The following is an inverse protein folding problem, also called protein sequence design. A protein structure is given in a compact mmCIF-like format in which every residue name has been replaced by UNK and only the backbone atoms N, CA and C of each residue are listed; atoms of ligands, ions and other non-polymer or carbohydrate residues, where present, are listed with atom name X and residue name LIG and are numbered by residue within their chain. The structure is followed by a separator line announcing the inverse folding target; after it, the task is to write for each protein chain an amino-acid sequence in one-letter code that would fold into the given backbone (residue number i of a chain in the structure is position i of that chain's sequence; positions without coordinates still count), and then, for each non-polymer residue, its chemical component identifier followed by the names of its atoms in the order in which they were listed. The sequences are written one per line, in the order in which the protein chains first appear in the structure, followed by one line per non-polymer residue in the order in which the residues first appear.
data_IF_924344669097
#
_entry.id   IF_924344669097
#
_cell.length_a   1.000
_cell.length_b   1.000
_cell.length_c   1.000
_cell.angle_alpha   90.00
_cell.angle_beta   90.00
_cell.angle_gamma   90.00
#
_symmetry.space_group_name_H-M   'P 1'
#
loop_
_entity.id
_entity.type
_entity.pdbx_description
1 polymer ?
#
# COMPACT_ATOMS: atom_id res chain seq x y z
N UNK A 1 -28.00 2.26 3.85
CA UNK A 1 -26.99 3.07 4.20
C UNK A 1 -27.55 4.23 4.02
N UNK A 2 -27.09 5.01 5.49
CA UNK A 2 -27.67 6.34 5.34
C UNK A 2 -27.63 7.06 4.51
N UNK A 3 -27.77 8.50 4.33
CA UNK A 3 -27.34 9.10 3.37
C UNK A 3 -26.06 10.00 3.86
N UNK A 4 -25.02 9.85 3.47
CA UNK A 4 -23.75 10.21 3.81
C UNK A 4 -23.45 11.64 2.93
N UNK A 5 -23.08 13.00 3.57
CA UNK A 5 -22.72 14.12 3.25
C UNK A 5 -21.80 13.74 2.02
N UNK A 6 -20.76 13.03 2.29
CA UNK A 6 -19.50 12.79 1.10
C UNK A 6 -19.43 11.13 0.93
N UNK A 7 -19.09 11.29 -0.20
CA UNK A 7 -18.77 9.62 -0.94
C UNK A 7 -17.36 9.69 -0.37
N UNK A 8 -16.45 10.66 -0.50
CA UNK A 8 -15.41 10.15 0.21
C UNK A 8 -14.33 11.58 0.79
N UNK A 9 -13.96 11.15 1.81
CA UNK A 9 -12.93 12.79 2.82
C UNK A 9 -11.44 12.14 2.65
N UNK A 10 -10.67 12.96 2.11
CA UNK A 10 -9.38 12.82 2.17
C UNK A 10 -9.18 13.44 4.03
N UNK A 11 -7.90 13.09 4.34
CA UNK A 11 -7.72 13.29 6.10
C UNK A 11 -6.06 13.13 5.64
N UNK A 12 -5.60 14.37 6.13
CA UNK A 12 -4.27 14.92 5.97
C UNK A 12 -3.72 15.55 4.30
N UNK A 13 -4.68 15.90 4.02
CA UNK A 13 -4.74 16.70 2.63
C UNK A 13 -3.69 17.75 2.77
N UNK A 14 -2.91 18.41 3.67
CA UNK A 14 -1.95 18.99 3.72
C UNK A 14 -0.73 18.95 3.40
N UNK A 15 -0.33 17.76 3.83
CA UNK A 15 0.57 16.77 3.77
C UNK A 15 1.22 16.23 2.19
N UNK A 16 2.71 15.99 1.96
CA UNK A 16 2.94 15.83 0.43
C UNK A 16 2.62 15.64 -0.25
N UNK A 17 2.30 14.24 -0.40
CA UNK A 17 1.44 13.49 -1.03
C UNK A 17 -0.45 13.49 -0.80
N UNK A 18 -0.86 14.30 0.58
CA UNK A 18 -1.82 14.44 0.27
C UNK A 18 -2.53 15.67 -0.67
N UNK A 19 -1.71 16.91 -0.58
CA UNK A 19 -1.62 17.86 -1.25
C UNK A 19 -2.13 17.18 -3.20
N UNK A 20 -1.27 16.76 -3.45
CA UNK A 20 -1.04 15.61 -4.72
C UNK A 20 -2.01 15.15 -4.67
N UNK A 21 -2.77 14.17 -4.09
CA UNK A 21 -3.72 13.57 -3.84
C UNK A 21 -4.91 14.41 -4.30
N UNK A 22 -5.20 15.65 -3.39
CA UNK A 22 -6.12 16.44 -3.76
C UNK A 22 -6.91 16.93 -4.69
N UNK A 23 -5.30 17.31 -5.76
CA UNK A 23 -5.07 17.65 -6.84
C UNK A 23 -5.74 16.39 -8.05
N UNK A 24 -4.92 15.53 -7.48
CA UNK A 24 -5.87 14.91 -8.95
C UNK A 24 -7.11 14.28 -8.81
N UNK A 25 -7.68 14.32 -7.02
CA UNK A 25 -8.91 13.95 -6.79
C UNK A 25 -10.02 14.70 -7.65
N UNK A 26 -9.78 16.17 -7.73
CA UNK A 26 -10.08 17.50 -8.46
C UNK A 26 -10.68 17.64 -9.54
N UNK A 27 -9.02 17.25 -10.58
CA UNK A 27 -9.09 16.76 -11.78
C UNK A 27 -9.55 15.71 -12.33
N UNK A 28 -10.11 14.62 -11.16
CA UNK A 28 -10.40 13.68 -11.44
C UNK A 28 -12.05 13.23 -12.49
N UNK A 29 -12.42 13.35 -13.63
CA UNK A 29 -13.49 12.97 -14.41
C UNK A 29 -14.67 11.94 -14.20
N UNK A 30 -15.48 11.89 -13.53
CA UNK A 30 -16.11 10.69 -13.22
C UNK A 30 -17.46 10.59 -13.87
N UNK A 31 -18.49 9.50 -13.97
CA UNK A 31 -19.91 9.75 -14.48
C UNK A 31 -20.40 10.51 -13.26
N UNK A 32 -20.47 10.24 -12.97
CA UNK A 32 -21.27 11.24 -11.40
C UNK A 32 -20.39 12.33 -10.92
N UNK A 33 -21.02 13.11 -10.24
CA UNK A 33 -19.80 14.43 -9.44
C UNK A 33 -19.54 13.88 -8.46
N UNK A 34 -18.33 13.93 -8.39
CA UNK A 34 -17.45 13.16 -6.41
C UNK A 34 -17.82 14.41 -5.66
N UNK A 35 -18.64 13.97 -4.39
CA UNK A 35 -19.17 14.50 -2.95
C UNK A 35 -17.62 14.32 -2.09
N UNK A 36 -16.54 15.27 -1.85
CA UNK A 36 -15.69 14.96 -1.26
C UNK A 36 -15.48 16.06 -0.50
N UNK A 37 -14.52 16.23 0.48
CA UNK A 37 -13.87 16.83 1.24
C UNK A 37 -12.38 16.79 1.45
N UNK A 38 -11.75 17.71 1.59
CA UNK A 38 -10.50 17.22 2.41
C UNK A 38 -10.12 17.76 4.32
N UNK A 39 -9.89 16.61 4.52
CA UNK A 39 -9.67 17.33 5.76
C UNK A 39 -8.25 17.10 6.59
N UNK A 40 -7.87 18.02 7.43
CA UNK A 40 -6.87 18.23 8.42
C UNK A 40 -7.37 19.17 9.64
N UNK A 41 -6.00 19.23 10.44
CA UNK A 41 -6.26 20.38 11.78
C UNK A 41 -6.25 21.91 11.72
N UNK A 42 -6.02 22.03 10.92
CA UNK A 42 -5.32 23.52 10.44
C UNK A 42 -6.22 23.95 8.61
N UNK A 43 -6.90 25.13 9.84
CA UNK A 43 -8.10 25.36 8.72
C UNK A 43 -7.73 26.47 7.65
N UNK A 44 -6.33 27.10 8.22
CA UNK A 44 -5.90 28.40 7.22
C UNK A 44 -5.24 27.06 5.70
N UNK A 45 -4.52 26.30 6.30
CA UNK A 45 -3.42 25.52 5.12
C UNK A 45 -4.44 24.89 4.01
N UNK A 46 -5.93 24.38 4.81
CA UNK A 46 -6.80 23.32 4.20
C UNK A 46 -7.63 24.47 3.16
N UNK A 47 -7.82 25.90 3.51
CA UNK A 47 -8.36 26.76 2.87
C UNK A 47 -7.56 27.40 1.77
N UNK A 48 -6.42 27.67 2.28
CA UNK A 48 -5.26 28.02 1.16
C UNK A 48 -5.04 26.72 -0.38
N UNK A 49 -5.27 25.46 0.52
CA UNK A 49 -5.36 24.12 -0.95
C UNK A 49 -6.46 23.97 -1.50
N UNK A 50 -7.93 24.36 -1.09
CA UNK A 50 -8.61 24.64 -1.27
C UNK A 50 -8.82 25.84 -2.73
N UNK A 51 -7.96 26.78 -2.78
CA UNK A 51 -8.26 28.22 -3.27
C UNK A 51 -7.46 27.94 -4.39
N UNK A 52 -6.03 27.04 -4.40
CA UNK A 52 -4.77 26.34 -4.81
C UNK A 52 -5.78 25.80 -6.03
N UNK A 53 -6.52 24.52 -5.47
CA UNK A 53 -7.37 23.66 -6.33
C UNK A 53 -8.45 24.47 -7.57
N UNK A 54 -8.84 25.71 -6.73
CA UNK A 54 -9.91 26.28 -7.77
C UNK A 54 -9.08 26.97 -8.37
N UNK A 55 -8.15 27.43 -8.82
CA UNK A 55 -6.98 28.04 -9.40
C UNK A 55 -6.84 27.10 -10.85
N UNK A 56 -6.63 26.01 -10.42
CA UNK A 56 -5.97 24.77 -11.71
C UNK A 56 -7.21 24.90 -12.37
N UNK A 57 -7.15 24.86 -13.79
CA UNK A 57 -8.36 24.60 -14.73
C UNK A 57 -8.18 23.50 -15.01
N UNK A 58 -7.54 22.35 -14.43
CA UNK A 58 -7.83 20.56 -14.97
C UNK A 58 -8.95 20.37 -13.66
N UNK A 59 -8.69 21.26 -12.47
CA UNK A 59 -10.18 20.87 -11.36
C UNK A 59 -11.40 20.94 -12.15
N UNK A 60 -12.17 19.53 -12.14
CA UNK A 60 -13.77 19.90 -12.16
C UNK A 60 -14.47 19.55 -11.12
N UNK A 61 -13.83 19.02 -10.11
CA UNK A 61 -14.55 19.29 -8.93
C UNK A 61 -14.00 19.49 -7.98
N UNK A 62 -14.61 20.93 -7.10
CA UNK A 62 -13.88 21.31 -5.77
C UNK A 62 -14.52 20.57 -4.50
N UNK A 63 -13.39 20.28 -3.48
CA UNK A 63 -13.49 19.88 -2.21
C UNK A 63 -14.46 20.95 -0.99
N UNK A 64 -15.31 20.38 -0.11
CA UNK A 64 -15.73 20.75 0.69
C UNK A 64 -13.98 20.55 2.03
N UNK A 65 -14.25 21.10 2.65
CA UNK A 65 -13.09 20.95 4.05
C UNK A 65 -13.70 20.95 5.33
N UNK A 66 -12.98 19.90 5.87
CA UNK A 66 -13.69 19.31 7.38
C UNK A 66 -12.29 19.67 8.31
N UNK A 67 -12.41 20.50 9.32
CA UNK A 67 -11.37 20.34 10.34
C UNK A 67 -11.75 19.08 11.57
N UNK A 68 -11.00 18.55 11.21
CA UNK A 68 -10.61 17.70 12.38
C UNK A 68 -9.27 17.32 12.87
N UNK A 69 -9.06 17.66 14.06
CA UNK A 69 -7.33 16.92 14.76
C UNK A 69 -7.52 15.17 14.87
N UNK A 70 -6.67 14.40 15.03
CA UNK A 70 -6.73 12.94 15.06
C UNK A 70 -6.58 13.16 17.55
N UNK A 71 -6.38 14.18 17.69
CA UNK A 71 -6.20 13.94 19.11
C UNK A 71 -7.74 14.49 19.70
N UNK A 72 -8.81 15.15 18.93
CA UNK A 72 -10.21 15.53 18.74
C UNK A 72 -10.83 14.36 18.36
N UNK A 73 -11.16 13.99 19.72
CA UNK A 73 -11.86 12.42 19.35
C UNK A 73 -13.70 12.71 18.38
N UNK A 74 -14.17 13.97 18.52
CA UNK A 74 -15.53 14.35 18.69
C UNK A 74 -15.27 14.67 16.66
N UNK A 75 -14.20 15.72 16.75
CA UNK A 75 -14.01 16.28 15.33
C UNK A 75 -13.76 14.61 14.81
N UNK A 76 -13.28 14.05 15.13
CA UNK A 76 -12.92 12.44 14.00
C UNK A 76 -13.95 11.54 13.80
N UNK A 77 -14.86 11.08 14.98
CA UNK A 77 -16.33 10.72 14.68
C UNK A 77 -17.16 11.33 13.87
N UNK A 78 -17.45 12.78 13.67
CA UNK A 78 -18.33 13.71 13.02
C UNK A 78 -17.66 13.58 11.37
N UNK A 79 -15.92 13.60 11.09
CA UNK A 79 -15.78 13.40 9.99
C UNK A 79 -16.38 12.04 9.51
N UNK A 80 -15.54 11.00 10.01
CA UNK A 80 -15.91 9.32 9.42
C UNK A 80 -17.52 8.96 9.53
N UNK A 81 -18.62 9.91 10.24
CA UNK A 81 -20.01 9.73 10.07
C UNK A 81 -20.61 10.68 9.01
N UNK A 82 -19.92 11.31 8.58
CA UNK A 82 -20.03 12.21 7.08
C UNK A 82 -20.11 11.11 5.66
N UNK A 83 -18.91 10.52 5.88
CA UNK A 83 -18.66 9.92 5.01
C UNK A 83 -18.39 8.32 4.32
N UNK A 84 -18.51 8.28 3.68
CA UNK A 84 -18.66 6.40 2.62
C UNK A 84 -17.58 5.94 3.05
N UNK A 85 -16.41 6.63 2.44
CA UNK A 85 -15.25 6.24 2.44
C UNK A 85 -14.12 7.70 3.18
N UNK A 86 -12.97 6.74 3.83
CA UNK A 86 -12.27 7.58 4.59
C UNK A 86 -10.56 7.33 3.95
N UNK A 87 -10.09 8.49 2.97
CA UNK A 87 -8.37 7.93 2.57
C UNK A 87 -7.78 9.26 3.59
N UNK A 88 -6.54 8.35 4.43
CA UNK A 88 -5.74 8.93 4.79
C UNK A 88 -4.24 8.99 4.56
N UNK A 89 -3.28 10.09 4.72
CA UNK A 89 -2.06 10.38 4.21
C UNK A 89 -1.24 11.01 5.40
N UNK A 90 -2.21 10.71 6.77
CA UNK A 90 -1.45 11.53 7.75
C UNK A 90 -0.91 10.38 8.69
N UNK A 91 0.70 10.16 8.05
CA UNK A 91 1.59 9.41 9.17
C UNK A 91 2.83 10.09 9.78
N UNK A 92 3.33 9.60 11.03
CA UNK A 92 3.61 8.62 11.64
C UNK A 92 1.99 7.37 11.86
N UNK A 93 1.33 6.29 11.11
CA UNK A 93 0.14 5.94 11.37
C UNK A 93 0.23 5.38 12.88
N UNK A 94 1.20 4.89 13.33
CA UNK A 94 0.80 4.30 14.31
C UNK A 94 0.27 5.69 15.86
N UNK A 95 0.86 7.01 15.42
CA UNK A 95 1.15 7.87 16.38
C UNK A 95 -0.55 8.78 15.43
N UNK A 96 -1.06 8.93 14.47
CA UNK A 96 -2.21 9.08 14.32
C UNK A 96 -3.36 8.31 13.94
N UNK A 97 -3.28 7.60 13.58
CA UNK A 97 -4.23 6.45 12.90
C UNK A 97 -5.69 5.66 13.10
N UNK A 98 -4.94 5.25 14.90
CA UNK A 98 -5.80 4.37 15.68
C UNK A 98 -7.32 5.53 15.94
N UNK A 99 -7.66 6.58 16.32
CA UNK A 99 -8.97 6.96 16.69
C UNK A 99 -9.59 7.35 14.93
N UNK A 100 -9.10 7.21 14.16
CA UNK A 100 -9.57 7.42 12.79
C UNK A 100 -9.88 6.02 12.45
N UNK A 101 -9.55 4.81 12.63
CA UNK A 101 -9.76 3.59 12.32
C UNK A 101 -11.08 3.01 12.91
N UNK A 102 -10.78 3.85 14.46
CA UNK A 102 -11.81 3.41 15.51
C UNK A 102 -13.28 4.18 15.14
N UNK A 103 -12.98 5.19 14.79
CA UNK A 103 -14.26 5.88 14.14
C UNK A 103 -14.88 5.35 12.84
N UNK A 104 -13.48 5.34 12.12
CA UNK A 104 -14.44 4.17 10.61
C UNK A 104 -15.04 2.90 10.48
N UNK A 105 -14.56 2.23 11.73
CA UNK A 105 -15.29 0.71 12.27
C UNK A 105 -16.96 1.34 13.07
N UNK A 106 -16.91 2.48 13.92
CA UNK A 106 -17.65 2.74 14.81
C UNK A 106 -18.71 2.91 14.14
N UNK A 107 -18.85 3.74 12.94
CA UNK A 107 -19.73 4.35 11.86
C UNK A 107 -19.98 3.47 10.65
N UNK A 108 -19.44 2.58 10.28
CA UNK A 108 -18.75 2.12 9.59
C UNK A 108 -18.62 2.30 7.93
N UNK A 109 -17.56 3.11 7.93
CA UNK A 109 -17.07 3.95 7.22
C UNK A 109 -15.70 3.27 6.76
N UNK A 110 -15.44 2.90 5.09
CA UNK A 110 -14.66 2.25 4.41
C UNK A 110 -13.61 3.24 4.76
N UNK A 111 -11.95 2.47 5.00
CA UNK A 111 -11.01 3.06 5.21
C UNK A 111 -9.81 2.62 4.21
N UNK A 112 -8.95 3.62 3.73
CA UNK A 112 -7.99 3.11 3.32
C UNK A 112 -6.54 4.24 3.37
N UNK A 113 -5.61 3.51 3.50
CA UNK A 113 -4.07 4.39 3.73
C UNK A 113 -2.55 4.09 3.03
N UNK A 114 -1.86 4.47 3.30
CA UNK A 114 -0.83 4.34 2.40
C UNK A 114 0.52 3.73 3.84
N UNK A 115 0.32 3.27 4.75
CA UNK A 115 0.91 3.03 5.83
C UNK A 115 2.01 1.84 5.49
N UNK A 116 2.89 1.98 6.01
CA UNK A 116 4.34 0.34 5.67
C UNK A 116 4.23 -0.13 6.82
N UNK A 117 3.52 0.29 8.01
CA UNK A 117 3.71 -0.13 9.53
C UNK A 117 3.33 -1.17 9.85
N UNK A 118 3.93 -2.14 9.85
CA UNK A 118 3.12 -3.75 9.70
C UNK A 118 2.81 -3.80 10.93
N UNK A 119 3.55 -3.41 12.31
CA UNK A 119 3.26 -3.67 13.46
C UNK A 119 1.67 -3.03 14.23
N UNK A 120 2.02 -1.75 13.88
CA UNK A 120 0.61 -1.02 13.55
C UNK A 120 -0.79 -1.62 13.19
N UNK A 121 -0.51 -1.77 11.83
CA UNK A 121 -1.75 -2.60 11.32
C UNK A 121 -2.01 -3.90 11.95
N UNK A 122 -0.82 -4.96 12.47
CA UNK A 122 -1.17 -5.61 13.74
C UNK A 122 -1.74 -5.54 14.59
N UNK A 123 -1.82 -4.34 15.22
CA UNK A 123 -2.77 -3.53 16.28
C UNK A 123 -4.13 -3.86 15.75
N UNK A 124 -4.24 -2.70 14.37
CA UNK A 124 -5.21 -2.98 13.92
C UNK A 124 -6.11 -3.84 13.52
N UNK A 125 -5.43 -5.42 13.14
CA UNK A 125 -6.05 -6.24 12.33
C UNK A 125 -6.80 -7.56 13.94
N UNK A 126 -5.83 -7.23 15.08
CA UNK A 126 -6.19 -7.93 16.28
C UNK A 126 -7.54 -7.04 17.47
N UNK A 127 -7.81 -5.50 17.03
CA UNK A 127 -8.94 -4.68 17.64
C UNK A 127 -9.83 -5.29 16.30
N UNK A 128 -9.87 -4.78 15.41
CA UNK A 128 -11.51 -4.45 15.02
C UNK A 128 -11.59 -5.49 13.33
N UNK A 129 -10.39 -6.31 13.19
CA UNK A 129 -11.09 -7.64 12.46
C UNK A 129 -12.03 -8.17 12.35
N UNK A 130 -12.20 -8.49 13.54
CA UNK A 130 -13.73 -9.03 13.63
C UNK A 130 -15.04 -8.64 13.56
N UNK A 131 -14.95 -7.20 14.17
CA UNK A 131 -16.11 -5.98 14.02
C UNK A 131 -16.36 -5.37 12.88
N UNK A 132 -15.43 -5.30 11.95
CA UNK A 132 -15.20 -4.88 10.47
C UNK A 132 -16.17 -6.12 9.51
N UNK A 133 -15.17 -6.82 10.38
CA UNK A 133 -15.52 -8.16 9.26
C UNK A 133 -17.52 -8.37 9.56
N UNK A 134 -17.86 -8.85 10.36
CA UNK A 134 -19.58 -8.60 10.70
C UNK A 134 -20.11 -7.65 10.26
N UNK A 135 -19.64 -6.00 10.07
CA UNK A 135 -20.62 -5.00 9.97
C UNK A 135 -20.22 -5.04 8.00
N UNK A 136 -19.80 -5.20 7.52
CA UNK A 136 -19.00 -5.56 5.62
C UNK A 136 -18.11 -4.25 5.85
N UNK A 137 -17.95 -3.41 6.72
CA UNK A 137 -16.78 -2.65 7.04
C UNK A 137 -15.34 -3.25 6.05
N UNK A 138 -15.09 -2.10 4.97
CA UNK A 138 -13.49 -2.53 4.73
C UNK A 138 -12.45 -1.45 4.94
N UNK A 139 -11.22 -2.08 6.10
CA UNK A 139 -10.27 -1.34 6.72
C UNK A 139 -9.46 -1.61 5.48
N UNK A 140 -8.60 -0.97 5.11
CA UNK A 140 -7.73 -0.87 3.47
C UNK A 140 -6.27 -0.42 4.04
N UNK A 141 -5.09 -1.10 5.28
CA UNK A 141 -4.00 -0.51 5.10
C UNK A 141 -3.43 -0.71 4.01
N UNK A 142 -2.04 -0.16 3.74
CA UNK A 142 -0.79 -0.50 2.59
C UNK A 142 -1.66 -0.57 1.42
N UNK A 143 -2.84 0.58 0.89
CA UNK A 143 -2.68 1.21 -0.57
C UNK A 143 -1.86 1.97 -1.05
N UNK A 144 -0.89 1.57 -1.17
CA UNK A 144 0.04 2.35 -1.86
C UNK A 144 1.07 1.85 -2.53
N UNK A 145 1.66 2.08 -3.41
CA UNK A 145 3.02 1.50 -4.19
C UNK A 145 3.55 0.61 -3.49
N UNK A 146 3.94 0.59 -2.54
CA UNK A 146 4.71 -0.17 -1.87
C UNK A 146 4.13 -1.55 -1.75
N UNK A 147 3.21 -1.78 -1.49
CA UNK A 147 2.52 -3.03 -1.50
C UNK A 147 1.17 -3.66 -2.83
N UNK A 148 0.65 -2.45 -3.25
CA UNK A 148 -0.23 -2.92 -4.48
C UNK A 148 0.26 -3.54 -5.65
N UNK A 149 1.11 -3.43 -5.94
CA UNK A 149 1.95 -3.92 -7.17
C UNK A 149 2.01 -5.31 -6.87
N UNK A 150 2.65 -5.38 -5.68
CA UNK A 150 2.71 -6.91 -5.00
C UNK A 150 1.74 -7.82 -4.99
N UNK A 151 0.88 -6.98 -4.03
CA UNK A 151 -0.43 -8.41 -3.79
C UNK A 151 -1.39 -8.15 -5.12
N UNK A 152 -1.55 -6.84 -5.38
CA UNK A 152 -2.76 -7.30 -6.41
C UNK A 152 -1.88 -7.78 -7.99
N UNK A 153 -0.78 -7.62 -8.02
CA UNK A 153 -0.31 -8.48 -9.23
C UNK A 153 0.08 -9.86 -9.00
N UNK A 154 0.27 -10.34 -7.40
CA UNK A 154 0.46 -11.62 -7.07
C UNK A 154 -1.18 -12.49 -7.17
N UNK A 155 -1.90 -11.58 -6.88
CA UNK A 155 -3.50 -12.23 -7.01
C UNK A 155 -4.05 -12.22 -8.79
N UNK A 156 -3.58 -11.38 -9.71
CA UNK A 156 -3.54 -11.33 -10.88
C UNK A 156 -2.87 -12.51 -11.49
N UNK A 157 -1.53 -12.79 -11.18
CA UNK A 157 -1.13 -14.22 -11.90
C UNK A 157 -1.50 -15.76 -11.55
N UNK A 158 -1.99 -15.54 -10.14
CA UNK A 158 -2.25 -16.69 -9.67
C UNK A 158 -3.75 -17.00 -10.19
N UNK A 159 -4.33 -16.06 -10.27
CA UNK A 159 -5.62 -16.48 -11.18
C UNK A 159 -5.60 -16.95 -12.40
N UNK A 160 -4.82 -16.23 -12.92
CA UNK A 160 -4.08 -16.45 -14.90
C UNK A 160 -3.73 -17.84 -14.64
N UNK A 161 -2.91 -18.31 -13.43
CA UNK A 161 -1.86 -19.80 -14.07
C UNK A 161 -3.74 -21.02 -13.14
N UNK A 162 -4.63 -20.63 -12.58
CA UNK A 162 -5.78 -21.41 -12.53
C UNK A 162 -6.22 -21.32 -13.60
N UNK A 163 -6.58 -20.32 -14.32
CA UNK A 163 -7.42 -19.68 -15.24
C UNK A 163 -6.66 -20.80 -16.32
N UNK A 164 -5.87 -20.73 -16.83
CA UNK A 164 -4.67 -21.41 -17.94
C UNK A 164 -4.44 -22.59 -17.83
N UNK A 165 -4.06 -23.27 -16.44
CA UNK A 165 -3.38 -24.45 -16.20
C UNK A 165 -4.22 -25.38 -15.27
N UNK A 166 -5.73 -24.80 -14.95
CA UNK A 166 -6.20 -25.18 -13.91
C UNK A 166 -5.71 -26.09 -12.63
N UNK A 167 -4.38 -25.38 -12.26
CA UNK A 167 -3.89 -25.92 -11.35
C UNK A 167 -3.27 -24.62 -10.39
N UNK A 168 -3.04 -25.18 -8.77
CA UNK A 168 -3.18 -23.88 -7.71
C UNK A 168 -1.40 -23.37 -8.17
N UNK A 169 -1.13 -22.05 -7.57
CA UNK A 169 0.01 -21.56 -7.81
C UNK A 169 0.65 -21.82 -6.19
N UNK A 170 1.49 -22.37 -6.29
CA UNK A 170 2.57 -22.69 -4.79
C UNK A 170 3.67 -21.52 -4.35
N UNK A 171 4.29 -20.90 -5.44
CA UNK A 171 4.55 -19.69 -5.75
C UNK A 171 4.81 -18.46 -6.42
N UNK A 172 4.83 -17.13 -5.70
CA UNK A 172 5.20 -16.04 -6.69
C UNK A 172 6.13 -15.30 -6.40
N UNK A 173 7.63 -14.91 -7.29
CA UNK A 173 8.08 -14.38 -7.23
C UNK A 173 8.22 -12.96 -7.39
N UNK A 174 8.48 -11.87 -7.06
CA UNK A 174 8.39 -10.06 -7.38
C UNK A 174 9.94 -9.79 -7.59
N UNK A 175 9.76 -8.86 -9.12
CA UNK A 175 11.26 -8.57 -9.32
C UNK A 175 10.52 -6.95 -9.75
N UNK A 176 11.81 -6.20 -8.91
CA UNK A 176 11.54 -4.66 -9.29
C UNK A 176 12.65 -3.98 -9.93
N UNK A 177 12.02 -3.26 -10.52
CA UNK A 177 13.40 -2.20 -11.32
C UNK A 177 12.47 -1.24 -10.74
N UNK A 178 13.10 0.06 -10.45
CA UNK A 178 12.53 1.69 -10.19
C UNK A 178 13.56 2.48 -10.30
N UNK A 179 13.23 3.38 -10.20
CA UNK A 179 13.88 4.93 -9.87
C UNK A 179 13.34 6.00 -9.50
N UNK A 180 13.41 6.20 -7.96
CA UNK A 180 12.49 7.33 -7.77
C UNK A 180 12.79 7.28 -6.11
N UNK A 181 12.21 8.59 -5.64
CA UNK A 181 12.44 9.26 -3.89
C UNK A 181 12.05 9.01 -2.65
N UNK A 182 12.26 9.10 -2.17
CA UNK A 182 11.26 8.99 -0.37
C UNK A 182 10.68 10.49 -0.03
N UNK A 183 9.90 10.71 0.08
CA UNK A 183 9.49 11.88 1.18
C UNK A 183 9.54 11.82 2.90
N UNK A 184 9.64 12.73 3.23
CA UNK A 184 9.79 13.25 4.72
C UNK A 184 8.99 11.74 5.71
N UNK A 185 7.67 11.91 5.04
CA UNK A 185 6.14 10.92 6.06
C UNK A 185 7.04 9.22 5.49
N UNK A 186 8.01 8.89 4.42
CA UNK A 186 8.00 7.73 4.62
C UNK A 186 8.87 7.88 5.78
N UNK A 187 10.34 8.26 5.69
CA UNK A 187 11.23 8.76 6.29
C UNK A 187 10.95 8.86 8.00
N UNK A 188 10.04 9.44 8.30
CA UNK A 188 9.14 10.01 9.73
C UNK A 188 8.97 8.25 10.01
N UNK A 189 7.74 7.44 9.27
CA UNK A 189 7.62 6.41 9.90
C UNK A 189 8.51 5.44 9.48
N UNK A 190 9.06 5.30 9.23
CA UNK A 190 10.78 4.65 9.71
C UNK A 190 11.69 4.62 10.49
N UNK A 191 11.64 5.89 10.80
CA UNK A 191 12.36 6.43 12.05
C UNK A 191 11.50 5.47 13.47
N UNK A 192 10.01 6.01 13.13
CA UNK A 192 9.19 5.54 14.60
C UNK A 192 9.51 4.16 14.87
N UNK A 193 9.67 3.76 13.77
CA UNK A 193 9.19 1.75 13.72
C UNK A 193 10.65 1.65 14.87
N UNK A 194 12.33 1.78 13.94
CA UNK A 194 13.10 1.84 15.19
C UNK A 194 12.86 2.71 16.85
N UNK A 195 12.31 3.56 16.74
CA UNK A 195 12.40 4.77 17.53
C UNK A 195 11.15 3.61 18.82
N UNK A 196 10.40 3.12 18.64
CA UNK A 196 9.12 2.12 19.10
C UNK A 196 10.02 0.54 19.34
N UNK A 197 10.41 0.52 18.72
CA UNK A 197 11.30 -1.27 19.10
C UNK A 197 10.46 -1.64 18.50
N UNK A 198 9.28 -1.19 17.47
CA UNK A 198 8.51 -2.24 16.63
C UNK A 198 9.29 -3.42 15.50
N UNK A 199 10.74 -3.01 15.53
CA UNK A 199 11.74 -3.85 14.36
C UNK A 199 11.40 -5.36 14.58
N UNK A 200 11.40 -5.75 15.65
CA UNK A 200 11.49 -6.94 16.38
C UNK A 200 10.11 -7.65 16.31
N UNK A 201 9.28 -7.30 16.56
CA UNK A 201 7.45 -7.92 15.66
C UNK A 201 8.03 -7.76 14.36
N UNK A 202 8.02 -6.70 13.51
CA UNK A 202 8.54 -6.43 12.25
C UNK A 202 9.63 -7.77 11.83
N UNK A 203 9.72 -8.70 12.13
CA UNK A 203 10.79 -9.39 11.89
C UNK A 203 10.07 -11.18 11.31
N UNK A 204 8.91 -10.80 12.28
CA UNK A 204 7.51 -12.19 12.21
C UNK A 204 7.37 -12.32 10.57
N UNK A 205 7.41 -13.32 9.82
CA UNK A 205 7.03 -13.18 8.54
C UNK A 205 5.62 -13.54 8.14
N UNK A 206 4.91 -13.54 9.03
CA UNK A 206 2.98 -14.17 9.12
C UNK A 206 2.70 -13.24 9.91
N UNK A 207 3.18 -12.12 10.36
CA UNK A 207 3.15 -11.00 10.96
C UNK A 207 1.35 -10.34 11.05
N UNK A 208 1.06 -10.10 9.95
CA UNK A 208 -0.69 -10.15 9.80
C UNK A 208 -1.09 -10.74 9.23
N UNK A 209 -0.94 -12.54 9.42
CA UNK A 209 -1.87 -13.63 9.55
C UNK A 209 -2.73 -13.58 10.49
N UNK A 210 -3.78 -14.21 10.29
CA UNK A 210 -4.92 -14.63 11.61
C UNK A 210 -3.48 -15.59 12.23
N UNK A 211 -3.94 -15.32 13.53
CA UNK A 211 -2.84 -16.48 14.48
C UNK A 211 -2.93 -17.97 14.32
N UNK A 212 -2.17 -18.55 13.84
CA UNK A 212 -2.02 -20.06 13.84
C UNK A 212 -0.08 -20.18 14.01
N UNK A 213 -0.47 -21.31 14.28
CA UNK A 213 1.02 -22.19 14.49
C UNK A 213 2.18 -22.46 13.07
N UNK A 214 3.28 -22.02 13.27
CA UNK A 214 3.75 -22.46 12.20
C UNK A 214 5.08 -23.24 12.41
N UNK A 215 5.18 -24.35 10.77
CA UNK A 215 6.31 -25.31 11.13
C UNK A 215 7.46 -24.52 11.13
N UNK A 216 8.60 -25.19 11.64
CA UNK A 216 10.23 -24.29 11.45
C UNK A 216 10.49 -24.55 10.33
N UNK A 217 9.99 -25.16 9.21
CA UNK A 217 9.96 -25.63 7.56
C UNK A 217 9.45 -24.01 7.21
N UNK A 218 8.13 -23.87 7.76
CA UNK A 218 7.28 -22.71 7.00
C UNK A 218 7.84 -21.30 7.48
N UNK A 219 8.33 -21.07 8.85
CA UNK A 219 9.03 -20.10 8.92
C UNK A 219 10.67 -19.81 8.31
N UNK A 220 11.28 -20.95 8.34
CA UNK A 220 12.39 -20.86 7.09
C UNK A 220 12.32 -20.73 5.93
N UNK A 221 11.61 -20.92 4.90
CA UNK A 221 11.24 -20.54 3.63
C UNK A 221 10.31 -19.28 3.73
N UNK A 222 9.59 -18.59 4.85
CA UNK A 222 9.46 -17.45 4.78
C UNK A 222 10.19 -16.07 5.18
N UNK A 223 11.37 -16.67 5.38
CA UNK A 223 12.61 -15.50 5.55
C UNK A 223 12.47 -14.32 4.91
N UNK A 224 13.15 -13.62 4.91
CA UNK A 224 13.07 -11.81 3.97
C UNK A 224 14.47 -12.42 3.38
N UNK A 225 14.92 -11.77 2.05
CA UNK A 225 16.19 -12.07 1.30
C UNK A 225 17.53 -11.76 2.16
N UNK A 226 18.36 -11.76 2.15
CA UNK A 226 19.64 -10.97 2.77
C UNK A 226 20.80 -10.66 1.87
N UNK A 227 21.02 -11.78 0.98
CA UNK A 227 22.40 -11.38 -0.62
C UNK A 227 21.83 -11.28 -1.59
N UNK A 228 22.61 -10.76 -2.16
CA UNK A 228 22.98 -10.71 -3.88
C UNK A 228 22.77 -12.51 -4.36
N UNK A 229 22.10 -12.29 -5.36
CA UNK A 229 22.25 -14.07 -5.71
C UNK A 229 22.00 -14.10 -7.53
N UNK A 230 22.36 -14.82 -7.94
CA UNK A 230 21.80 -14.94 -9.70
C UNK A 230 20.73 -15.78 -9.60
N UNK A 231 19.55 -15.52 -10.25
CA UNK A 231 18.58 -16.25 -10.24
C UNK A 231 18.28 -16.62 -11.91
N UNK A 232 17.82 -17.66 -11.69
CA UNK A 232 17.83 -18.52 -12.58
C UNK A 232 16.28 -18.39 -13.39
N UNK A 233 15.41 -18.09 -12.84
CA UNK A 233 13.80 -17.70 -13.23
C UNK A 233 14.07 -16.81 -14.16
N UNK A 234 15.07 -15.63 -14.15
CA UNK A 234 15.03 -14.42 -14.60
C UNK A 234 16.28 -13.90 -15.59
N UNK A 235 17.27 -15.15 -15.35
CA UNK A 235 18.29 -15.14 -15.99
C UNK A 235 19.28 -13.79 -15.66
N UNK A 236 19.11 -13.51 -14.35
CA UNK A 236 20.00 -11.61 -14.09
C UNK A 236 20.06 -12.18 -12.38
N UNK A 237 21.24 -11.38 -11.96
CA UNK A 237 21.56 -10.94 -10.31
C UNK A 237 20.43 -10.08 -9.88
N UNK A 238 19.93 -10.69 -8.85
CA UNK A 238 18.99 -9.74 -7.86
C UNK A 238 19.53 -9.71 -6.42
N UNK A 239 19.09 -8.58 -5.75
CA UNK A 239 19.35 -8.07 -4.39
C UNK A 239 17.86 -8.38 -3.94
N UNK A 240 17.88 -8.37 -2.47
CA UNK A 240 16.60 -8.05 -1.61
C UNK A 240 15.86 -6.39 -1.82
N UNK A 241 14.53 -6.79 -1.83
CA UNK A 241 13.84 -5.19 -2.35
C UNK A 241 13.78 -4.83 -0.81
N UNK A 242 13.93 -2.90 -1.33
CA UNK A 242 14.01 -2.04 0.22
C UNK A 242 12.47 -2.44 1.34
N UNK A 243 11.09 -2.56 0.07
CA UNK A 243 10.05 -2.90 0.57
C UNK A 243 9.60 -4.52 0.78
N UNK A 244 10.53 -5.19 0.32
CA UNK A 244 10.31 -6.90 0.82
C UNK A 244 9.34 -7.15 2.16
N UNK A 245 10.10 -6.90 3.11
CA UNK A 245 9.54 -7.16 4.35
C UNK A 245 8.37 -6.50 4.98
N UNK A 246 7.96 -5.42 4.04
CA UNK A 246 6.39 -5.38 4.32
C UNK A 246 6.00 -5.96 3.33
N UNK A 247 6.02 -5.75 2.03
CA UNK A 247 4.72 -6.54 0.63
C UNK A 247 4.96 -8.36 1.18
N UNK A 248 6.03 -8.45 1.25
CA UNK A 248 5.61 -10.09 1.63
C UNK A 248 4.54 -10.75 2.98
N UNK A 249 4.64 -9.59 3.82
CA UNK A 249 3.85 -9.78 4.74
C UNK A 249 1.88 -9.56 4.70
N UNK A 250 1.68 -8.39 4.00
CA UNK A 250 0.74 -8.18 3.34
C UNK A 250 0.05 -9.58 2.04
N UNK A 251 1.20 -9.37 0.93
CA UNK A 251 0.86 -10.75 0.04
C UNK A 251 0.82 -12.23 1.10
N UNK A 252 0.98 -12.33 1.63
CA UNK A 252 0.84 -13.54 2.94
C UNK A 252 -0.50 -13.73 3.76
N UNK A 253 -1.01 -12.22 3.94
CA UNK A 253 -2.23 -11.98 4.71
C UNK A 253 -3.25 -12.32 3.25
N UNK A 254 -2.62 -12.17 2.20
CA UNK A 254 -3.86 -11.83 1.33
C UNK A 254 -4.36 -13.76 0.76
N UNK A 255 -2.97 -14.31 1.24
CA UNK A 255 -3.03 -15.61 0.74
C UNK A 255 -3.95 -16.33 1.61
N UNK A 256 -3.61 -15.83 2.82
CA UNK A 256 -4.39 -16.24 4.44
C UNK A 256 -5.88 -16.19 4.16
N UNK A 257 -6.14 -14.78 3.73
CA UNK A 257 -7.53 -14.25 3.50
C UNK A 257 -8.23 -14.88 2.96
N UNK A 258 -7.62 -15.72 1.08
CA UNK A 258 -8.55 -15.58 0.36
C UNK A 258 -8.76 -17.70 0.84
N UNK A 259 -7.86 -17.95 1.21
CA UNK A 259 -8.07 -19.41 2.16
C UNK A 259 -9.45 -19.57 2.77
N UNK A 260 -9.18 -18.19 3.52
CA UNK A 260 -10.51 -18.17 3.98
C UNK A 260 -11.72 -18.06 3.94
N UNK A 261 -11.30 -17.45 2.86
CA UNK A 261 -12.68 -17.12 1.68
C UNK A 261 -12.69 -18.19 0.57
N UNK A 262 -11.99 -19.42 0.44
CA UNK A 262 -12.05 -20.54 0.27
C UNK A 262 -12.08 -20.30 -1.60
N UNK A 263 -10.95 -19.29 -1.60
CA UNK A 263 -10.22 -19.62 -2.58
C UNK A 263 -8.74 -19.12 -2.88
N UNK A 264 -8.00 -20.35 -2.26
CA UNK A 264 -7.05 -20.71 -1.54
C UNK A 264 -5.73 -20.01 -2.95
N UNK A 265 -4.80 -19.47 -2.80
CA UNK A 265 -3.55 -19.04 -3.86
C UNK A 265 -3.04 -20.62 -4.24
N UNK A 266 -2.77 -21.45 -3.32
CA UNK A 266 -2.45 -22.52 -3.53
C UNK A 266 -1.64 -23.59 -1.84
N UNK A 267 -1.10 -24.89 -2.24
CA UNK A 267 -0.98 -25.35 -0.74
C UNK A 267 0.37 -25.24 -0.59
N UNK A 268 0.68 -24.87 0.51
CA UNK A 268 1.89 -24.07 1.11
C UNK A 268 2.36 -22.97 0.08
N UNK A 269 1.56 -21.83 -0.40
CA UNK A 269 2.01 -20.72 -0.91
C UNK A 269 3.13 -19.82 -0.48
N UNK A 270 4.20 -19.88 -1.70
CA UNK A 270 5.40 -18.86 -1.03
C UNK A 270 5.65 -17.81 -1.70
N UNK A 271 5.85 -16.61 -0.83
CA UNK A 271 6.02 -15.28 -1.84
C UNK A 271 7.61 -14.68 -1.37
N UNK A 272 8.11 -14.32 -2.34
CA UNK A 272 9.47 -13.27 -2.32
C UNK A 272 9.13 -12.30 -3.17
N UNK A 273 10.23 -11.25 -2.69
CA UNK A 273 10.40 -9.97 -3.97
C UNK A 273 11.94 -9.79 -3.87
N UNK A 274 12.42 -9.21 -4.73
CA UNK A 274 13.89 -9.03 -4.97
C UNK A 274 13.87 -7.59 -6.32
N UNK A 275 15.07 -6.80 -6.31
CA UNK A 275 15.36 -6.03 -7.10
C UNK A 275 16.04 -6.75 -8.32
N UNK A 276 15.69 -6.70 -9.28
CA UNK A 276 16.78 -7.13 -10.16
C UNK A 276 17.41 -6.12 -10.88
N UNK A 277 18.55 -6.61 -11.74
CA UNK A 277 19.63 -5.60 -12.10
C UNK A 277 20.30 -6.34 -13.58
N UNK A 278 20.18 -5.69 -14.33
CA UNK A 278 20.47 -5.65 -16.11
C UNK A 278 22.07 -5.70 -16.20
N UNK A 279 22.61 -5.69 -17.11
CA UNK A 279 24.11 -5.33 -17.51
C UNK A 279 24.78 -4.05 -17.57
N UNK A 280 25.28 -3.45 -17.72
CA UNK A 280 26.49 -4.10 -17.31
C UNK A 280 26.67 -4.27 -15.66
N UNK A 281 27.93 -5.12 -15.22
CA UNK A 281 27.91 -5.56 -13.49
C UNK A 281 27.15 -5.39 -12.66
N UNK A 282 25.84 -6.39 -13.29
CA UNK A 282 24.50 -7.06 -11.96
C UNK A 282 25.30 -7.45 -11.29
N UNK A 283 26.37 -7.86 -10.63
CA UNK A 283 26.64 -8.69 -9.94
C UNK A 283 27.19 -7.79 -9.12
N UNK A 284 27.89 -6.83 -9.26
CA UNK A 284 28.65 -5.91 -8.58
C UNK A 284 27.46 -5.17 -7.93
N UNK A 285 26.55 -4.44 -8.92
CA UNK A 285 25.24 -3.96 -8.43
C UNK A 285 24.09 -4.65 -7.29
N UNK A 286 24.15 -5.63 -7.98
CA UNK A 286 22.88 -6.56 -6.52
C UNK A 286 23.94 -6.33 -4.92
N UNK A 287 25.39 -7.05 -5.11
CA UNK A 287 26.07 -6.72 -3.70
C UNK A 287 26.37 -5.70 -3.28
N UNK A 288 26.51 -4.62 -3.91
CA UNK A 288 26.43 -3.49 -3.38
C UNK A 288 24.86 -2.83 -2.56
N UNK A 289 23.92 -3.13 -3.53
CA UNK A 289 22.87 -2.91 -2.82
C UNK A 289 22.65 -4.12 -1.71
N UNK A 290 22.85 -5.21 -1.76
CA UNK A 290 22.42 -5.96 -0.99
C UNK A 290 23.60 -5.30 0.58
N UNK A 291 24.33 -5.09 0.30
CA UNK A 291 25.45 -4.28 1.51
C UNK A 291 24.99 -2.84 1.57
N UNK A 292 24.81 -1.92 1.12
CA UNK A 292 23.56 -0.47 1.24
C UNK A 292 22.79 -0.91 2.28
N UNK A 293 21.86 -1.79 2.00
CA UNK A 293 20.96 -2.38 2.88
C UNK A 293 21.10 -2.86 4.25
N UNK A 294 22.00 -3.73 4.44
CA UNK A 294 22.42 -3.78 5.80
C UNK A 294 22.96 -2.57 6.64
N UNK A 295 23.75 -2.17 5.41
CA UNK A 295 24.41 -0.38 6.06
C UNK A 295 23.42 0.23 6.53
N UNK A 296 22.31 0.52 6.00
CA UNK A 296 21.12 1.34 6.56
C UNK A 296 20.68 0.94 7.50
N UNK A 297 20.25 -0.52 7.57
CA UNK A 297 19.63 -0.86 8.82
C UNK A 297 20.59 -0.79 10.14
N UNK A 298 21.74 -1.14 9.87
CA UNK A 298 22.66 -0.62 11.35
C UNK A 298 22.48 0.57 11.99
N UNK A 299 22.65 1.69 10.73
CA UNK A 299 22.66 2.95 11.13
C UNK A 299 21.16 3.14 11.89
N UNK A 300 20.18 2.68 11.28
CA UNK A 300 18.77 2.71 11.91
C UNK A 300 18.69 1.92 13.14
N UNK A 301 18.96 1.32 13.77
CA UNK A 301 19.32 0.43 15.07
C UNK A 301 19.91 1.65 15.75
N UNK A 302 20.96 2.51 15.42
CA UNK A 302 22.01 2.75 16.22
C UNK A 302 21.20 4.10 16.48
N UNK A 303 20.34 4.85 17.87
CA UNK A 303 20.07 5.51 17.96
C UNK A 303 20.87 6.53 17.76
N UNK A 304 21.99 7.50 18.13
CA UNK A 304 22.80 8.07 17.78
C UNK A 304 23.12 8.97 16.55
N UNK A 305 23.22 7.60 15.69
CA UNK A 305 23.69 7.65 14.06
C UNK A 305 22.38 8.22 13.72
N UNK A 306 21.22 7.55 13.52
CA UNK A 306 19.74 7.94 13.43
C UNK A 306 19.61 9.26 13.68
N UNK A 307 19.33 9.58 14.88
CA UNK A 307 19.19 10.93 14.92
C UNK A 307 20.14 11.90 14.17
N UNK A 308 21.72 11.80 13.70
CA UNK A 308 22.41 12.49 13.09
C UNK A 308 21.61 12.62 11.93
N UNK A 309 21.08 11.39 11.27
CA UNK A 309 20.74 11.20 9.78
C UNK A 309 19.37 11.91 9.74
N UNK A 310 18.67 11.84 10.81
CA UNK A 310 17.20 11.87 10.67
C UNK A 310 17.67 14.38 10.72
N UNK A 311 19.04 14.50 10.56
CA UNK A 311 18.88 15.90 10.43
C UNK A 311 19.15 16.34 9.14
N UNK A 312 19.62 15.67 7.83
CA UNK A 312 19.80 15.63 6.85
C UNK A 312 18.33 15.37 5.66
N UNK A 313 17.85 14.35 6.19
CA UNK A 313 16.54 13.77 5.53
C UNK A 313 16.19 14.88 5.83
N UNK A 314 14.63 14.50 4.33
CA UNK A 314 13.42 15.31 4.19
C UNK A 314 12.73 15.22 5.09
N UNK A 315 12.00 16.34 5.93
CA UNK A 315 11.17 16.49 7.01
C UNK A 315 9.87 16.33 6.50
N UNK A 316 8.96 15.79 7.86
CA UNK A 316 7.35 15.83 6.97
C UNK A 316 7.32 17.25 6.21
N UNK A 317 6.25 16.66 5.34
CA UNK A 317 6.10 17.90 4.49
C UNK A 317 6.67 17.92 2.94
N UNK A 318 8.06 17.46 2.97
CA UNK A 318 8.87 17.72 2.37
C UNK A 318 9.07 16.56 1.52
N UNK A 319 9.88 16.90 0.20
CA UNK A 319 10.37 15.61 -0.73
C UNK A 319 10.72 15.60 -2.19
N UNK A 320 10.63 15.01 -2.86
CA UNK A 320 11.42 15.20 -4.43
C UNK A 320 10.76 16.52 -5.05
N UNK A 321 11.07 16.87 -5.72
CA UNK A 321 11.31 18.15 -7.17
C UNK A 321 9.55 17.45 -7.84
N UNK A 322 9.28 18.20 -8.84
CA UNK A 322 8.27 17.77 -9.63
C UNK A 322 8.69 17.00 -11.06
N UNK A 323 9.93 17.92 -11.13
CA UNK A 323 10.94 17.45 -12.45
C UNK A 323 11.67 15.68 -12.03
N UNK A 324 12.46 15.73 -10.89
CA UNK A 324 12.61 13.86 -10.22
C UNK A 324 11.73 13.02 -10.06
N UNK A 325 10.23 13.43 -9.79
CA UNK A 325 8.98 12.81 -9.64
C UNK A 325 8.39 12.60 -11.03
N UNK A 326 8.67 13.32 -12.50
CA UNK A 326 8.15 13.10 -14.02
C UNK A 326 9.30 12.32 -13.96
N UNK A 327 10.34 12.18 -13.78
CA UNK A 327 11.36 11.57 -14.57
C UNK A 327 11.55 10.05 -14.00
N UNK A 328 10.91 9.62 -12.55
CA UNK A 328 10.83 8.34 -11.87
C UNK A 328 10.38 7.46 -12.93
N UNK A 329 9.62 6.27 -11.97
CA UNK A 329 9.87 5.15 -12.92
C UNK A 329 9.44 3.37 -12.10
N UNK A 330 8.50 2.54 -11.98
CA UNK A 330 8.99 1.89 -12.06
C UNK A 330 8.73 0.21 -12.99
N UNK A 331 8.63 -0.67 -12.67
CA UNK A 331 8.35 -1.91 -13.25
C UNK A 331 8.37 -3.42 -12.45
N UNK A 332 7.68 -3.81 -12.43
CA UNK A 332 7.57 -4.91 -11.34
C UNK A 332 6.78 -6.29 -12.17
N UNK A 333 7.57 -7.23 -12.43
CA UNK A 333 7.17 -8.40 -12.97
C UNK A 333 7.06 -9.94 -11.26
N UNK A 334 6.06 -10.07 -11.50
CA UNK A 334 5.82 -11.07 -10.60
C UNK A 334 4.88 -12.29 -11.63
N UNK A 335 6.25 -13.25 -10.90
CA UNK A 335 6.34 -14.66 -11.81
C UNK A 335 5.49 -15.64 -10.86
N UNK A 336 4.37 -16.25 -11.17
CA UNK A 336 3.75 -17.26 -10.40
C UNK A 336 4.38 -18.60 -10.97
N UNK A 337 4.53 -19.65 -9.95
CA UNK A 337 4.75 -21.24 -11.17
C UNK A 337 3.74 -21.80 -9.95
N UNK A 338 3.48 -22.90 -10.79
CA UNK A 338 2.38 -24.26 -10.23
C UNK A 338 3.91 -25.33 -9.80
N UNK A 339 3.52 -26.47 -9.31
CA UNK A 339 4.32 -27.75 -7.90
C UNK A 339 4.80 -28.28 -9.12
N UNK A 340 4.15 -28.36 -10.43
CA UNK A 340 4.66 -29.29 -11.76
C UNK A 340 5.45 -28.52 -12.65
N UNK A 341 6.08 -26.76 -12.10
CA UNK A 341 6.99 -25.81 -12.95
C UNK A 341 6.54 -25.09 -14.07
N UNK A 342 5.19 -25.24 -14.58
CA UNK A 342 5.00 -23.95 -15.18
C UNK A 342 4.68 -22.66 -14.56
N UNK A 343 4.82 -21.46 -15.63
CA UNK A 343 4.71 -20.00 -14.75
C UNK A 343 3.72 -19.42 -15.81
N UNK A 344 3.63 -18.02 -15.46
CA UNK A 344 2.76 -17.55 -15.79
C UNK A 344 3.54 -15.70 -14.79
N UNK A 345 3.51 -14.81 -15.98
CA UNK A 345 3.54 -13.77 -15.76
C UNK A 345 2.43 -12.52 -15.16
N UNK A 346 2.40 -11.67 -14.08
CA UNK A 346 1.78 -10.55 -14.44
C UNK A 346 2.89 -8.95 -14.29
N UNK A 347 2.87 -8.15 -15.06
CA UNK A 347 3.59 -7.09 -14.73
C UNK A 347 2.75 -6.09 -14.86
N UNK A 348 3.13 -5.04 -13.73
CA UNK A 348 2.74 -3.48 -13.40
C UNK A 348 3.83 -2.77 -13.67
N UNK A 349 3.81 -1.74 -14.26
CA UNK A 349 4.30 -0.45 -14.50
C UNK A 349 3.62 0.97 -14.64
N UNK A 350 4.61 1.61 -14.43
CA UNK A 350 4.24 3.20 -14.22
C UNK A 350 5.30 4.34 -14.68
N UNK A 351 4.93 5.21 -15.42
CA UNK A 351 6.06 6.04 -16.13
C UNK A 351 6.06 7.65 -15.36
N UNK A 352 6.19 7.36 -13.92
CA UNK A 352 6.44 8.42 -12.52
C UNK A 352 6.95 7.76 -11.32
N UNK A 353 7.19 8.94 -10.83
CA UNK A 353 7.67 8.54 -9.13
C UNK A 353 7.13 7.36 -8.37
N UNK A 354 7.48 6.35 -8.11
CA UNK A 354 7.14 5.22 -7.48
C UNK A 354 6.30 5.40 -6.15
N UNK A 355 7.05 6.18 -5.36
CA UNK A 355 6.43 6.53 -3.41
C UNK A 355 5.84 7.67 -3.64
N UNK A 356 5.29 8.27 -4.94
CA UNK A 356 4.83 9.64 -4.50
C UNK A 356 3.64 9.47 -6.07
N UNK A 357 4.32 10.02 -6.71
CA UNK A 357 3.02 9.57 -7.78
C UNK A 357 2.27 8.51 -8.36
N UNK A 358 2.94 7.10 -7.85
CA UNK A 358 2.31 6.10 -8.14
C UNK A 358 1.45 6.01 -6.98
N UNK A 359 1.73 5.96 -5.68
CA UNK A 359 1.32 6.13 -4.54
C UNK A 359 -0.20 6.77 -4.56
N UNK A 360 -0.45 8.08 -4.84
CA UNK A 360 -1.24 8.84 -4.87
C UNK A 360 -2.69 8.31 -5.73
N UNK A 361 -2.00 8.15 -6.97
CA UNK A 361 -2.83 7.33 -7.50
C UNK A 361 -3.42 6.21 -7.14
N UNK A 362 -2.77 4.94 -6.82
CA UNK A 362 -3.20 3.79 -6.29
C UNK A 362 -4.36 3.67 -4.97
N UNK A 363 -3.63 4.88 -4.24
CA UNK A 363 -4.92 5.18 -3.15
C UNK A 363 -5.96 6.09 -3.52
N UNK A 364 -6.45 7.29 -4.25
CA UNK A 364 -7.19 7.54 -4.86
C UNK A 364 -8.28 6.80 -5.61
N UNK A 365 -7.65 5.65 -6.64
CA UNK A 365 -8.19 4.60 -6.89
C UNK A 365 -9.02 3.70 -6.66
N UNK A 366 -8.24 3.32 -5.25
CA UNK A 366 -8.39 2.41 -4.67
C UNK A 366 -9.70 3.12 -3.81
N UNK A 367 -9.57 4.17 -3.24
CA UNK A 367 -10.66 4.65 -2.15
C UNK A 367 -12.30 5.11 -3.08
N UNK A 368 -11.70 5.22 -4.42
CA UNK A 368 -12.96 5.42 -5.26
C UNK A 368 -13.41 4.22 -5.83
N UNK A 369 -12.74 3.09 -5.75
CA UNK A 369 -13.70 1.89 -6.42
C UNK A 369 -14.08 0.85 -4.83
N UNK A 370 -13.75 1.39 -3.29
CA UNK A 370 -14.49 1.27 -2.02
C UNK A 370 -15.26 2.01 -1.73
N UNK A 371 -15.99 3.44 -2.76
CA UNK A 371 -16.75 4.54 -2.37
C UNK A 371 -17.68 4.10 -3.68
N UNK A 372 -17.46 4.12 -5.06
CA UNK A 372 -18.83 3.54 -5.75
C UNK A 372 -18.32 1.76 -6.82
N UNK A 373 -17.29 0.90 -6.09
CA UNK A 373 -17.49 0.01 -7.48
C UNK A 373 -18.01 -1.24 -6.30
N UNK A 374 -18.86 -0.62 -5.31
CA UNK A 374 -19.81 -1.99 -4.01
C UNK A 374 -19.64 -3.40 -4.01
N UNK A 375 -20.75 -3.34 -5.68
CA UNK A 375 -20.84 -5.13 -6.03
C UNK A 375 -20.41 -5.46 -6.91
N UNK A 376 -18.72 -4.54 -7.20
CA UNK A 376 -17.98 -5.41 -7.88
C UNK A 376 -16.76 -5.78 -6.98
N UNK A 377 -16.96 -5.81 -6.00
CA UNK A 377 -15.62 -5.70 -4.92
C UNK A 377 -15.74 -7.14 -4.61
N UNK A 378 -14.69 -8.10 -4.31
CA UNK A 378 -14.60 -9.00 -3.72
C UNK A 378 -15.10 -9.57 -2.75
N UNK A 379 -16.25 -10.71 -2.84
CA UNK A 379 -17.37 -11.01 -1.56
C UNK A 379 -17.95 -10.21 -1.34
N UNK A 380 -18.43 -9.13 -1.99
CA UNK A 380 -19.65 -8.04 -2.17
C UNK A 380 -21.00 -9.01 -1.58
N UNK A 381 -21.89 -8.00 -1.03
CA UNK A 381 -22.01 -7.11 0.10
C UNK A 381 -21.13 -7.10 1.32
N UNK A 382 -21.03 -8.49 1.82
CA UNK A 382 -20.84 -9.16 3.01
C UNK A 382 -19.41 -8.84 3.17
N UNK A 383 -18.19 -9.12 2.23
CA UNK A 383 -16.87 -8.73 2.80
C UNK A 383 -16.61 -7.46 3.46
N UNK A 384 -16.16 -7.55 4.94
CA UNK A 384 -15.64 -6.61 5.76
C UNK A 384 -14.07 -7.42 6.24
N UNK A 385 -13.97 -6.00 7.28
CA UNK A 385 -12.73 -6.66 7.97
C UNK A 385 -11.74 -5.91 7.99
N UNK A 386 -10.37 -5.80 8.28
CA UNK A 386 -9.10 -5.53 7.87
C UNK A 386 -8.36 -6.11 6.91
N UNK A 387 -8.19 -5.30 5.61
CA UNK A 387 -8.18 -6.43 4.71
C UNK A 387 -6.93 -5.85 3.93
N UNK A 388 -6.38 -6.62 2.79
CA UNK A 388 -5.51 -6.49 1.86
C UNK A 388 -6.34 -5.28 0.67
N UNK A 389 -5.44 -4.82 0.21
CA UNK A 389 -5.46 -4.16 -1.61
C UNK A 389 -6.39 -5.32 -2.13
N UNK A 390 -5.24 -6.48 -2.45
CA UNK A 390 -6.30 -7.64 -3.10
C UNK A 390 -6.93 -8.68 -2.93
N UNK A 391 -8.08 -8.32 -1.86
CA UNK A 391 -9.01 -8.88 -0.85
C UNK A 391 -10.10 -7.76 -0.43
N UNK A 392 -10.01 -6.63 0.10
CA UNK A 392 -10.43 -5.86 -0.38
C UNK A 392 -11.18 -5.58 -1.92
N UNK A 393 -10.10 -5.30 -2.85
CA UNK A 393 -10.51 -4.73 -4.08
C UNK A 393 -10.27 -5.59 -5.21
N UNK A 394 -9.40 -5.61 -4.80
CA UNK A 394 -9.18 -7.27 -6.04
C UNK A 394 -8.92 -6.60 -7.32
N UNK A 395 -9.58 -7.35 -8.35
CA UNK A 395 -9.05 -6.98 -9.80
C UNK A 395 -10.16 -5.93 -10.01
N UNK A 396 -11.15 -5.13 -9.43
CA UNK A 396 -11.75 -4.13 -9.79
C UNK A 396 -11.04 -2.73 -9.93
N UNK A 397 -9.67 -3.20 -9.22
CA UNK A 397 -8.66 -1.72 -9.17
C UNK A 397 -8.08 -1.95 -10.92
N UNK A 398 -7.66 -2.76 -11.27
CA UNK A 398 -7.14 -2.90 -12.47
C UNK A 398 -7.44 -1.96 -13.72
N UNK A 399 -9.16 -1.96 -14.13
CA UNK A 399 -9.40 -0.83 -14.92
C UNK A 399 -9.39 0.49 -14.92
N UNK A 400 -9.17 1.18 -13.36
CA UNK A 400 -9.18 1.99 -13.11
C UNK A 400 -7.54 2.71 -13.02
N UNK A 401 -6.82 1.53 -12.08
CA UNK A 401 -5.65 1.73 -12.56
C UNK A 401 -5.00 2.11 -14.18
N UNK A 402 -5.29 1.41 -15.00
CA UNK A 402 -4.96 1.59 -16.52
C UNK A 402 -5.26 2.81 -16.77
N UNK A 403 -6.94 3.50 -16.48
CA UNK A 403 -7.20 4.48 -16.65
C UNK A 403 -6.49 5.68 -15.80
N UNK A 404 -5.46 5.34 -15.14
CA UNK A 404 -4.62 6.27 -14.31
C UNK A 404 -2.87 6.35 -14.49
N UNK A 405 -3.28 5.69 -15.51
CA UNK A 405 -1.74 5.47 -16.40
C UNK A 405 -0.88 4.41 -16.57
N UNK A 406 -0.91 3.34 -15.36
CA UNK A 406 -0.43 2.35 -15.31
C UNK A 406 -0.19 1.49 -16.36
N UNK A 407 0.58 0.61 -16.98
CA UNK A 407 0.83 -0.60 -17.54
C UNK A 407 0.00 -1.77 -16.74
N UNK A 408 -0.86 -2.69 -16.89
CA UNK A 408 -0.81 -3.89 -16.34
C UNK A 408 -0.77 -4.68 -17.00
N UNK A 409 0.09 -6.23 -17.27
CA UNK A 409 0.09 -7.15 -18.37
C UNK A 409 -0.06 -8.35 -17.84
N UNK A 410 -0.60 -9.55 -18.02
CA UNK A 410 -0.47 -11.05 -17.88
C UNK A 410 -0.54 -11.36 -18.91
N UNK A 411 0.20 -12.71 -18.77
CA UNK A 411 0.56 -13.90 -20.00
C UNK A 411 1.42 -15.05 -19.26
N UNK A 412 1.79 -15.47 -20.26
CA UNK A 412 2.88 -16.67 -19.84
C UNK A 412 4.67 -15.89 -19.86
#
# INVERSE_FOLDING_TARGET
MADRTFDLVLYGATGFVGRRSAAYLAGRRMRRKLRWAIAGRDAGKLAALREELASDPAAVALPAIVIADSSDAAAVEAMAASTRMLLTTAGPFALFGDAIVDACVQHRTHYADITGETAWARRVIDRHHKRAARDGTRIVPFCGFDSVPSDLGTLLVVRHIEQTFGAPCVEVQGYFRMMGGFNGGTLASNAHRYESGETEAGRNPFLLNPRARHSASELLNAQDPRGARYDELVGSWVAPFIMGPINSRVVRRSAALNAAYRTPYGPGFRYQEYTKFGPPLAAAKATAMAAAMRGFERVMEQGTARALLGKVLPKPGEGPSEASMASGWFKTDLIGRTADGRTARARIAYAGDPGNRATLRILCEGGLALAFDGSKLPGAPKRGGVLTPATAIGETLVPRLRAAGFEISIGR
#
